data_IF_023597408131
#
_entry.id   IF_023597408131
#
_cell.length_a   1.000
_cell.length_b   1.000
_cell.length_c   1.000
_cell.angle_alpha   90.00
_cell.angle_beta   90.00
_cell.angle_gamma   90.00
#
_symmetry.space_group_name_H-M   'P 1'
#
loop_
_entity.id
_entity.type
_entity.pdbx_description
1 polymer ?
#
# COMPACT_ATOMS: atom_id res chain seq x y z
N UNK A 1 18.45 -22.76 -4.01
CA UNK A 1 17.76 -22.60 -5.02
C UNK A 1 18.02 -21.14 -6.20
N UNK A 2 18.62 -21.89 -7.32
CA UNK A 2 18.92 -20.60 -8.09
C UNK A 2 17.77 -19.77 -8.66
N UNK A 3 17.84 -18.29 -8.97
CA UNK A 3 16.60 -17.59 -9.20
C UNK A 3 15.99 -18.03 -10.67
N UNK A 4 16.80 -19.00 -11.24
CA UNK A 4 15.64 -19.43 -12.52
C UNK A 4 14.96 -20.74 -12.03
N UNK A 5 15.36 -21.83 -11.08
CA UNK A 5 14.57 -22.22 -10.16
C UNK A 5 13.59 -21.53 -9.39
N UNK A 6 13.72 -20.23 -8.52
CA UNK A 6 12.54 -19.53 -7.89
C UNK A 6 11.50 -19.51 -9.12
N UNK A 7 12.11 -18.80 -10.28
CA UNK A 7 10.88 -18.01 -11.40
C UNK A 7 10.25 -19.45 -11.85
N UNK A 8 10.44 -20.21 -12.09
CA UNK A 8 10.11 -21.52 -12.46
C UNK A 8 9.00 -21.94 -11.86
N UNK A 9 9.13 -21.74 -10.11
CA UNK A 9 9.02 -22.50 -8.92
C UNK A 9 7.51 -21.12 -9.24
N UNK A 10 7.83 -20.12 -9.19
CA UNK A 10 6.61 -18.74 -8.62
C UNK A 10 5.34 -18.89 -10.31
N UNK A 11 5.87 -19.50 -11.14
CA UNK A 11 5.14 -19.89 -12.43
C UNK A 11 4.58 -20.71 -12.21
N UNK A 12 4.83 -22.18 -12.20
CA UNK A 12 3.91 -23.14 -11.27
C UNK A 12 3.37 -23.09 -10.70
N UNK A 13 3.32 -22.13 -9.44
CA UNK A 13 2.45 -21.75 -8.30
C UNK A 13 1.23 -20.74 -9.02
N UNK A 14 1.52 -19.77 -9.82
CA UNK A 14 0.73 -19.13 -10.03
C UNK A 14 -0.69 -19.67 -11.64
N UNK A 15 0.26 -20.71 -12.52
CA UNK A 15 -0.55 -21.33 -13.26
C UNK A 15 -1.90 -22.23 -12.58
N UNK A 16 -1.10 -22.83 -11.46
CA UNK A 16 -2.09 -23.85 -10.44
C UNK A 16 -3.51 -22.45 -9.70
N UNK A 17 -3.35 -21.36 -9.55
CA UNK A 17 -4.14 -20.75 -8.72
C UNK A 17 -5.83 -20.87 -9.87
N UNK A 18 -6.79 -20.79 -8.59
CA UNK A 18 -7.78 -20.72 -9.76
C UNK A 18 -8.48 -19.64 -9.05
N UNK A 19 -8.56 -18.51 -8.16
CA UNK A 19 -9.02 -17.93 -7.21
C UNK A 19 -8.90 -16.85 -8.34
N UNK A 20 -9.47 -16.44 -9.26
CA UNK A 20 -9.14 -14.94 -9.73
C UNK A 20 -8.03 -13.37 -8.86
N UNK A 21 -8.90 -13.47 -7.92
CA UNK A 21 -8.72 -12.73 -6.89
C UNK A 21 -7.35 -12.58 -6.94
N UNK A 22 -6.42 -13.59 -6.17
CA UNK A 22 -5.55 -13.99 -5.90
C UNK A 22 -4.43 -13.41 -6.86
N UNK A 23 -5.01 -14.16 -8.48
CA UNK A 23 -3.87 -14.01 -9.14
C UNK A 23 -4.07 -11.99 -9.68
N UNK A 24 -5.02 -11.39 -9.32
CA UNK A 24 -5.22 -9.80 -9.26
C UNK A 24 -4.07 -9.39 -8.83
N UNK A 25 -4.25 -9.40 -7.34
CA UNK A 25 -3.42 -9.22 -6.48
C UNK A 25 -2.13 -8.79 -6.84
N UNK A 26 -1.66 -10.49 -7.48
CA UNK A 26 -0.09 -10.71 -7.35
C UNK A 26 0.32 -9.42 -8.75
N UNK A 27 -0.50 -9.46 -9.40
CA UNK A 27 -0.21 -8.24 -10.62
C UNK A 27 -0.24 -6.96 -10.27
N UNK A 28 -1.24 -6.78 -9.35
CA UNK A 28 -0.79 -5.53 -8.47
C UNK A 28 0.35 -5.02 -7.93
N UNK A 29 0.96 -6.07 -7.35
CA UNK A 29 2.12 -6.08 -6.78
C UNK A 29 3.05 -6.12 -7.72
N UNK A 30 3.07 -6.96 -8.61
CA UNK A 30 4.31 -6.75 -9.70
C UNK A 30 4.00 -5.46 -10.67
N UNK A 31 2.62 -5.43 -10.77
CA UNK A 31 2.71 -3.65 -11.77
C UNK A 31 3.74 -2.37 -10.41
N UNK A 32 3.37 -2.41 -9.53
CA UNK A 32 3.62 -1.54 -8.43
C UNK A 32 4.80 -1.89 -8.23
N UNK A 33 5.51 -2.73 -8.16
CA UNK A 33 6.86 -3.02 -8.22
C UNK A 33 8.06 -2.60 -9.36
N UNK A 34 7.55 -3.08 -10.61
CA UNK A 34 7.73 -2.88 -12.09
C UNK A 34 7.60 -0.95 -12.52
N UNK A 35 6.80 -0.59 -11.50
CA UNK A 35 6.70 0.59 -12.48
C UNK A 35 7.87 1.60 -12.37
N UNK A 36 8.72 1.70 -13.15
CA UNK A 36 9.38 2.71 -13.42
C UNK A 36 9.22 3.98 -14.13
N UNK A 37 8.85 4.82 -12.72
CA UNK A 37 8.71 6.50 -13.05
C UNK A 37 8.63 7.23 -11.70
N UNK A 38 8.25 8.54 -11.87
CA UNK A 38 8.03 9.32 -10.40
C UNK A 38 5.92 8.88 -10.26
N UNK A 39 6.27 8.40 -8.72
CA UNK A 39 4.63 7.94 -8.45
C UNK A 39 3.24 8.97 -8.57
N UNK A 40 2.75 9.26 -9.44
CA UNK A 40 2.04 10.48 -9.84
C UNK A 40 0.45 9.95 -8.85
N UNK A 41 0.65 11.05 -8.05
CA UNK A 41 -0.92 10.92 -7.27
C UNK A 41 -2.14 11.65 -7.78
N UNK A 42 -2.99 10.79 -6.92
CA UNK A 42 -4.40 10.76 -7.87
C UNK A 42 -4.66 12.42 -7.67
N UNK A 43 -5.65 12.98 -7.53
CA UNK A 43 -6.41 14.25 -7.38
C UNK A 43 -6.87 14.56 -6.24
N UNK A 44 -7.64 13.02 -5.68
CA UNK A 44 -7.96 13.56 -3.97
C UNK A 44 -6.92 12.69 -3.04
N UNK A 45 -5.62 12.35 -3.64
CA UNK A 45 -4.31 12.38 -3.05
C UNK A 45 -3.91 13.34 -2.73
N UNK A 46 -3.49 14.17 -3.93
CA UNK A 46 -2.86 15.67 -4.24
C UNK A 46 -3.83 16.51 -2.94
N UNK A 47 -5.18 16.29 -2.96
CA UNK A 47 -6.52 17.22 -2.34
C UNK A 47 -6.01 16.90 -0.60
N UNK A 48 -5.74 15.50 -0.43
CA UNK A 48 -5.71 15.40 1.29
C UNK A 48 -4.27 15.81 1.61
N UNK A 49 -3.03 15.68 0.56
CA UNK A 49 -2.02 16.14 0.73
C UNK A 49 -1.42 17.09 0.92
N UNK A 50 -2.43 18.51 0.10
CA UNK A 50 -2.45 19.77 -0.01
C UNK A 50 -3.60 20.08 2.00
N UNK A 51 -3.85 19.73 1.85
CA UNK A 51 -5.03 19.76 3.65
C UNK A 51 -4.39 19.29 4.53
N UNK A 52 -3.33 18.61 4.41
CA UNK A 52 -2.71 18.38 6.10
C UNK A 52 -1.24 18.91 5.66
N UNK A 53 -0.95 19.41 4.88
CA UNK A 53 0.08 21.14 4.71
C UNK A 53 -0.47 22.06 5.73
N UNK A 54 -1.57 22.51 5.08
CA UNK A 54 -2.27 23.45 5.41
C UNK A 54 -2.35 23.21 6.56
N UNK A 55 -2.89 22.17 7.88
CA UNK A 55 -3.38 21.58 8.79
C UNK A 55 -1.58 22.15 9.68
N UNK A 56 -1.02 21.37 9.36
CA UNK A 56 0.63 21.69 9.80
C UNK A 56 0.91 22.67 10.00
N UNK A 57 1.23 24.04 9.03
CA UNK A 57 1.18 25.02 8.71
C UNK A 57 0.65 26.03 10.06
N UNK A 58 -0.94 25.29 10.17
CA UNK A 58 -1.61 25.96 11.11
C UNK A 58 -1.50 25.53 12.72
N UNK A 59 -0.62 24.66 13.02
CA UNK A 59 -0.46 23.88 14.28
C UNK A 59 -1.34 22.97 14.61
N UNK A 60 -2.58 22.21 13.45
CA UNK A 60 -3.68 21.66 13.88
C UNK A 60 -3.26 20.37 13.71
N UNK A 61 -1.85 19.78 14.44
CA UNK A 61 -1.28 18.81 14.61
C UNK A 61 -1.18 17.74 16.27
N UNK A 62 -1.51 16.92 15.91
CA UNK A 62 -2.20 15.56 17.40
C UNK A 62 -0.41 15.21 17.93
N UNK A 63 -0.62 15.17 18.88
CA UNK A 63 0.74 14.55 19.92
C UNK A 63 0.63 13.01 19.12
N UNK A 64 1.77 12.79 19.33
CA UNK A 64 2.19 10.78 19.18
C UNK A 64 1.12 10.44 20.20
N UNK A 65 1.17 10.81 21.69
CA UNK A 65 0.04 9.96 22.96
C UNK A 65 -1.20 10.39 22.06
N UNK A 66 -1.49 11.12 21.41
CA UNK A 66 -3.08 11.20 21.23
C UNK A 66 -3.17 10.32 20.03
N UNK A 67 -2.14 10.46 18.48
CA UNK A 67 -2.36 9.46 17.54
C UNK A 67 -2.40 7.97 17.79
N UNK A 68 -1.29 7.53 19.03
CA UNK A 68 -1.42 6.46 19.54
C UNK A 68 -2.41 5.61 19.76
N UNK A 69 -2.98 6.86 20.90
CA UNK A 69 -4.56 6.38 21.53
C UNK A 69 -5.66 6.24 20.73
N UNK A 70 -5.61 6.59 19.83
CA UNK A 70 -6.47 6.77 18.40
C UNK A 70 -6.44 5.33 17.52
N UNK A 71 -5.49 5.18 17.26
CA UNK A 71 -4.99 3.69 16.62
C UNK A 71 -5.06 2.79 17.62
N UNK A 72 -5.02 2.48 18.63
CA UNK A 72 -5.52 1.68 19.83
C UNK A 72 -6.74 1.09 20.00
N UNK A 73 -7.57 2.70 19.97
CA UNK A 73 -9.02 2.61 19.97
C UNK A 73 -9.98 1.86 18.78
N UNK A 74 -9.54 2.07 17.60
CA UNK A 74 -9.32 1.54 16.37
C UNK A 74 -9.59 0.32 15.91
N UNK A 75 -8.27 -0.39 16.90
CA UNK A 75 -7.85 -1.34 16.40
C UNK A 75 -8.76 -2.61 17.89
N UNK A 76 -9.15 -2.04 18.55
CA UNK A 76 -9.93 -2.43 19.90
C UNK A 76 -11.35 -2.52 19.29
N UNK A 77 -11.94 -1.77 18.32
CA UNK A 77 -13.49 -1.61 17.97
C UNK A 77 -13.82 -3.17 17.36
N UNK A 78 -12.68 -4.15 16.97
CA UNK A 78 -13.01 -5.36 16.33
C UNK A 78 -13.04 -6.56 17.24
#
# INVERSE_FOLDING_TARGET
>A
MSTAELKISVIHKITNLTDTRIVEQIQRLLDFELEEGIYSLSKEQIARITEAREEYAAGKVISEKQANSEIDKWLSER
#
